data_IF_253949969117
#
_entry.id   IF_253949969117
#
_cell.length_a   1.000
_cell.length_b   1.000
_cell.length_c   1.000
_cell.angle_alpha   90.00
_cell.angle_beta   90.00
_cell.angle_gamma   90.00
#
_symmetry.space_group_name_H-M   'P 1'
#
loop_
_entity.id
_entity.type
_entity.pdbx_description
1 polymer ?
#
# COMPACT_ATOMS: atom_id res chain seq x y z
N UNK A 1 -28.44 -15.37 -8.68
CA UNK A 1 -27.05 -14.31 -8.10
C UNK A 1 -26.35 -16.12 -7.04
N UNK A 2 -24.73 -15.90 -7.39
CA UNK A 2 -23.82 -17.09 -5.85
C UNK A 2 -24.27 -16.42 -4.81
N UNK A 3 -24.46 -16.36 -3.72
CA UNK A 3 -24.13 -15.62 -2.40
C UNK A 3 -23.04 -15.13 -2.53
N UNK A 4 -21.95 -15.56 -3.14
CA UNK A 4 -20.41 -14.93 -3.43
C UNK A 4 -21.00 -13.33 -3.94
N UNK A 5 -21.51 -13.48 -5.34
CA UNK A 5 -21.66 -12.65 -5.86
C UNK A 5 -22.34 -11.29 -4.88
N UNK A 6 -23.66 -12.05 -4.50
CA UNK A 6 -24.61 -10.95 -3.91
C UNK A 6 -23.95 -10.40 -3.02
N UNK A 7 -22.81 -11.33 -1.95
CA UNK A 7 -21.89 -10.28 -1.03
C UNK A 7 -21.42 -9.20 -1.71
N UNK A 8 -20.18 -9.31 -2.78
CA UNK A 8 -19.51 -8.70 -3.50
C UNK A 8 -20.01 -7.42 -3.90
N UNK A 9 -21.14 -7.36 -4.96
CA UNK A 9 -22.31 -6.53 -4.98
C UNK A 9 -22.93 -5.35 -3.93
N UNK A 10 -23.59 -6.03 -3.30
CA UNK A 10 -23.56 -5.71 -1.85
C UNK A 10 -22.08 -4.54 -1.30
N UNK A 11 -21.28 -5.19 -1.35
CA UNK A 11 -19.80 -4.43 -0.72
C UNK A 11 -19.95 -3.34 -1.57
N UNK A 12 -19.92 -3.72 -3.01
CA UNK A 12 -19.70 -2.40 -3.96
C UNK A 12 -20.22 -1.14 -4.09
N UNK A 13 -21.62 -1.84 -3.44
CA UNK A 13 -22.98 -0.66 -3.42
C UNK A 13 -22.33 0.38 -2.28
N UNK A 14 -21.99 -0.56 -1.24
CA UNK A 14 -21.92 0.24 0.28
C UNK A 14 -20.37 1.17 0.35
N UNK A 15 -19.88 1.10 -0.62
CA UNK A 15 -18.12 1.67 -0.88
C UNK A 15 -18.28 2.72 -1.61
N UNK A 16 -19.88 2.76 -2.26
CA UNK A 16 -19.56 4.03 -3.04
C UNK A 16 -19.72 5.36 -1.93
N UNK A 17 -18.80 6.18 -1.32
CA UNK A 17 -19.09 7.15 -0.87
C UNK A 17 -19.34 8.12 -1.72
N UNK A 18 -19.42 9.56 -0.88
CA UNK A 18 -19.72 10.92 -0.92
C UNK A 18 -18.37 11.21 -2.53
N UNK A 19 -17.28 10.97 -2.00
CA UNK A 19 -16.24 11.22 -2.87
C UNK A 19 -16.26 10.35 -4.36
N UNK A 20 -16.45 9.02 -3.93
CA UNK A 20 -16.44 8.77 -5.37
C UNK A 20 -17.43 8.62 -6.18
N UNK A 21 -19.08 8.82 -5.48
CA UNK A 21 -20.30 9.68 -6.42
C UNK A 21 -19.62 11.13 -7.14
N UNK A 22 -19.13 12.36 -5.69
CA UNK A 22 -18.47 13.53 -6.53
C UNK A 22 -17.47 13.07 -8.12
N UNK A 23 -16.42 11.92 -8.27
CA UNK A 23 -15.92 11.69 -9.13
C UNK A 23 -16.52 10.59 -10.23
N UNK A 24 -17.20 10.35 -10.08
CA UNK A 24 -18.18 9.79 -11.24
C UNK A 24 -19.07 11.05 -11.62
N UNK A 25 -19.45 11.83 -10.88
CA UNK A 25 -20.24 13.18 -11.59
C UNK A 25 -19.25 14.23 -12.06
N UNK A 26 -18.39 13.95 -11.82
CA UNK A 26 -17.47 15.53 -12.19
C UNK A 26 -16.27 14.65 -13.44
N UNK A 27 -16.34 13.55 -13.95
CA UNK A 27 -15.56 12.72 -14.91
C UNK A 27 -16.27 13.62 -15.89
N UNK A 28 -15.10 14.09 -17.00
CA UNK A 28 -16.10 14.52 -18.19
C UNK A 28 -15.38 13.83 -19.69
N UNK A 29 -14.76 12.75 -18.78
CA UNK A 29 -14.38 11.87 -20.27
C UNK A 29 -12.93 12.47 -21.00
N UNK A 30 -12.28 12.88 -20.59
CA UNK A 30 -11.22 14.03 -21.85
C UNK A 30 -10.22 12.80 -21.95
N UNK A 31 -9.79 11.59 -21.31
CA UNK A 31 -9.42 10.60 -21.81
C UNK A 31 -7.50 10.17 -21.06
N UNK A 32 -7.36 11.79 -20.89
CA UNK A 32 -5.87 12.10 -20.36
C UNK A 32 -5.42 11.10 -19.23
N UNK A 33 -6.29 10.09 -17.93
CA UNK A 33 -5.67 9.39 -17.55
C UNK A 33 -5.66 7.96 -18.48
N UNK A 34 -6.37 7.51 -19.76
CA UNK A 34 -5.74 6.72 -20.34
C UNK A 34 -4.36 6.64 -20.69
N UNK A 35 -3.53 8.25 -21.59
CA UNK A 35 -2.10 8.21 -22.01
C UNK A 35 -0.89 8.37 -20.45
N UNK A 36 -1.66 8.32 -19.59
CA UNK A 36 -0.58 8.02 -18.31
C UNK A 36 -0.90 6.56 -18.11
N UNK A 37 -1.61 5.40 -18.72
CA UNK A 37 -1.71 4.38 -18.04
C UNK A 37 -1.16 3.72 -18.52
N UNK A 38 0.04 2.68 -18.06
CA UNK A 38 1.37 1.74 -18.54
C UNK A 38 0.51 0.58 -19.20
N UNK A 39 -0.21 0.04 -18.71
CA UNK A 39 -1.82 -0.74 -19.54
C UNK A 39 -1.88 -0.83 -20.55
N UNK A 40 -2.44 0.55 -20.98
CA UNK A 40 -3.18 1.16 -21.69
C UNK A 40 -2.10 1.31 -23.25
N UNK A 41 -1.16 2.16 -22.59
CA UNK A 41 0.09 2.80 -23.74
C UNK A 41 0.72 1.75 -24.57
N UNK A 42 1.07 0.72 -23.79
CA UNK A 42 1.20 -0.50 -24.53
C UNK A 42 0.53 -1.32 -24.77
N UNK A 43 -0.43 -1.79 -24.53
CA UNK A 43 -1.52 -2.33 -25.39
C UNK A 43 -2.31 -1.74 -26.38
N UNK A 44 -2.48 -0.79 -26.38
CA UNK A 44 -3.57 0.53 -26.76
C UNK A 44 -4.96 -0.43 -27.13
N UNK A 45 -5.63 -0.86 -25.84
CA UNK A 45 -6.93 -1.82 -26.27
C UNK A 45 -7.22 -0.67 -24.84
N UNK A 46 -8.63 -0.32 -24.90
CA UNK A 46 -9.56 0.14 -24.90
C UNK A 46 -10.00 -0.07 -23.25
N UNK A 47 -10.23 -1.36 -22.81
CA UNK A 47 -10.18 -2.16 -21.77
C UNK A 47 -9.01 -1.87 -20.30
N UNK A 48 -7.95 -0.90 -20.97
CA UNK A 48 -6.85 -1.20 -19.98
C UNK A 48 -6.79 0.55 -19.56
N UNK A 49 -8.33 1.04 -20.16
CA UNK A 49 -7.93 2.56 -19.44
C UNK A 49 -8.44 2.76 -17.90
N UNK A 50 -8.17 3.65 -17.60
CA UNK A 50 -8.72 4.00 -15.88
C UNK A 50 -10.36 4.16 -16.16
N UNK A 51 -10.69 4.71 -16.93
CA UNK A 51 -12.53 4.59 -17.24
C UNK A 51 -13.05 3.20 -17.59
N UNK A 52 -12.68 2.92 -18.43
CA UNK A 52 -13.14 1.30 -18.46
C UNK A 52 -12.99 0.66 -17.42
N UNK A 53 -11.85 -0.06 -16.64
CA UNK A 53 -11.75 -0.45 -15.33
C UNK A 53 -12.61 0.15 -14.28
N UNK A 54 -13.59 1.49 -14.22
CA UNK A 54 -14.05 2.04 -13.38
C UNK A 54 -15.97 1.59 -13.72
N UNK A 55 -16.09 1.50 -15.19
CA UNK A 55 -17.16 1.28 -15.57
C UNK A 55 -18.07 0.34 -14.85
N UNK A 56 -17.75 -0.98 -14.22
CA UNK A 56 -18.77 -1.73 -13.68
C UNK A 56 -19.40 -0.91 -11.91
N UNK A 57 -18.31 -0.14 -11.52
CA UNK A 57 -18.82 0.71 -10.56
C UNK A 57 -19.51 1.74 -10.63
N UNK A 58 -19.06 2.57 -11.67
CA UNK A 58 -20.31 3.68 -12.25
C UNK A 58 -21.66 2.99 -12.58
N UNK A 59 -21.47 1.69 -13.25
CA UNK A 59 -22.88 1.53 -13.57
C UNK A 59 -23.19 0.84 -12.35
N UNK A 60 -23.27 0.51 -11.26
CA UNK A 60 -23.73 0.35 -9.82
C UNK A 60 -24.09 1.75 -9.67
N UNK A 61 -23.50 2.70 -9.62
CA UNK A 61 -23.73 3.67 -8.67
C UNK A 61 -24.36 4.41 -9.49
N UNK A 62 -24.80 4.56 -10.77
CA UNK A 62 -26.03 5.33 -11.52
C UNK A 62 -27.49 3.96 -11.43
N UNK A 63 -27.03 2.76 -10.98
CA UNK A 63 -28.61 2.09 -10.92
C UNK A 63 -28.78 2.33 -9.60
N UNK A 64 -27.92 2.49 -8.22
CA UNK A 64 -28.64 2.57 -7.11
C UNK A 64 -28.82 3.92 -6.62
N UNK A 65 -28.01 5.10 -7.31
CA UNK A 65 -27.74 6.56 -6.69
C UNK A 65 -28.69 7.68 -7.56
N UNK A 66 -28.70 7.33 -9.23
CA UNK A 66 -29.49 8.20 -9.73
C UNK A 66 -30.67 8.35 -10.16
N UNK A 67 -31.72 8.77 -10.47
CA UNK A 67 -33.33 9.25 -10.59
C UNK A 67 -33.82 8.12 -11.48
N UNK A 68 -32.82 8.27 -13.08
CA UNK A 68 -33.07 7.98 -14.21
C UNK A 68 -32.42 6.48 -14.08
N UNK A 69 -31.17 5.95 -13.18
CA UNK A 69 -30.81 4.77 -13.07
C UNK A 69 -31.67 3.81 -12.49
N UNK A 70 -32.39 4.37 -11.11
CA UNK A 70 -33.70 3.84 -10.25
C UNK A 70 -34.49 3.34 -11.26
N UNK A 71 -35.10 4.38 -12.11
CA UNK A 71 -36.42 4.28 -13.28
C UNK A 71 -36.24 3.15 -13.81
N UNK A 72 -34.93 3.26 -14.41
CA UNK A 72 -34.28 2.09 -15.61
C UNK A 72 -34.32 0.81 -14.88
N UNK A 73 -33.86 0.38 -13.48
CA UNK A 73 -34.15 -0.49 -12.88
C UNK A 73 -35.40 -1.12 -12.65
N UNK A 74 -36.02 -0.15 -12.24
CA UNK A 74 -37.54 -0.74 -11.94
C UNK A 74 -38.35 -1.08 -12.80
N UNK A 75 -38.32 -0.90 -14.18
CA UNK A 75 -38.67 -0.86 -15.35
C UNK A 75 -38.07 -2.40 -16.31
N UNK A 76 -36.65 -2.86 -15.65
CA UNK A 76 -36.20 -4.21 -15.89
C UNK A 76 -35.13 -3.97 -16.80
N UNK A 77 -34.98 -2.46 -17.31
CA UNK A 77 -33.86 -1.99 -18.45
C UNK A 77 -32.48 -1.85 -18.06
N UNK A 78 -32.23 -2.43 -16.43
CA UNK A 78 -30.92 -2.31 -15.62
C UNK A 78 -30.11 -3.95 -16.00
N UNK A 79 -28.76 -3.72 -16.74
CA UNK A 79 -28.31 -5.07 -16.79
C UNK A 79 -27.66 -5.55 -15.19
N UNK A 80 -28.11 -6.74 -14.60
CA UNK A 80 -27.30 -7.49 -13.49
C UNK A 80 -26.02 -7.81 -13.87
N UNK A 81 -25.42 -7.73 -12.60
CA UNK A 81 -24.14 -8.17 -12.44
C UNK A 81 -24.15 -9.44 -12.58
N UNK A 82 -22.98 -10.12 -13.35
CA UNK A 82 -22.55 -11.89 -13.32
C UNK A 82 -21.52 -12.06 -12.59
N UNK A 83 -21.63 -13.87 -12.43
CA UNK A 83 -20.33 -14.30 -12.69
C UNK A 83 -19.20 -13.90 -13.50
N UNK A 84 -19.56 -14.13 -14.54
CA UNK A 84 -18.67 -13.76 -15.17
C UNK A 84 -17.74 -12.57 -16.03
N UNK A 85 -18.90 -11.53 -15.49
CA UNK A 85 -18.39 -10.38 -15.40
C UNK A 85 -17.50 -10.13 -14.13
N UNK A 86 -17.39 -10.71 -13.18
CA UNK A 86 -16.64 -10.19 -11.58
C UNK A 86 -15.00 -11.25 -12.29
N UNK A 87 -15.21 -12.45 -13.05
CA UNK A 87 -13.87 -12.70 -13.74
C UNK A 87 -13.26 -11.59 -14.42
N UNK A 88 -13.65 -10.72 -15.62
CA UNK A 88 -13.09 -9.94 -16.21
C UNK A 88 -12.71 -8.37 -15.42
N UNK A 89 -13.62 -8.43 -14.32
CA UNK A 89 -13.04 -7.12 -13.10
C UNK A 89 -11.91 -7.37 -12.61
N UNK A 90 -11.78 -8.80 -12.24
CA UNK A 90 -10.39 -9.62 -11.39
C UNK A 90 -9.14 -8.75 -12.00
N UNK A 91 -9.64 -9.08 -13.48
CA UNK A 91 -8.34 -8.80 -14.62
C UNK A 91 -8.35 -7.11 -14.46
N UNK A 92 -9.40 -5.86 -14.50
CA UNK A 92 -9.01 -5.35 -14.42
C UNK A 92 -8.63 -4.26 -13.42
N UNK A 93 -8.68 -4.47 -12.49
CA UNK A 93 -8.85 -3.84 -10.83
C UNK A 93 -7.51 -4.54 -10.19
N UNK A 94 -6.62 -6.19 -10.78
CA UNK A 94 -5.96 -6.76 -10.25
C UNK A 94 -4.58 -6.44 -11.03
N UNK A 95 -4.72 -7.30 -12.32
CA UNK A 95 -3.79 -7.49 -13.15
C UNK A 95 -3.42 -6.56 -13.85
N UNK A 96 -4.26 -5.73 -14.54
CA UNK A 96 -3.68 -4.45 -14.98
C UNK A 96 -3.53 -3.28 -14.66
N UNK A 97 -3.55 -3.29 -13.26
CA UNK A 97 -3.40 -2.10 -11.94
C UNK A 97 -2.71 -1.81 -11.15
N UNK A 98 -1.28 -1.84 -10.55
CA UNK A 98 -0.78 -1.43 -10.06
C UNK A 98 -1.06 -0.45 -9.11
N UNK A 99 -2.03 0.32 -9.02
CA UNK A 99 -2.45 1.47 -8.40
C UNK A 99 -1.05 2.51 -8.03
N UNK A 100 -0.38 2.96 -9.05
CA UNK A 100 0.87 3.50 -9.38
C UNK A 100 0.30 5.23 -8.70
N UNK A 101 -0.97 5.42 -9.31
CA UNK A 101 -1.53 6.60 -9.25
C UNK A 101 -1.42 7.96 -10.48
N UNK A 102 -0.58 7.46 -11.21
CA UNK A 102 -0.46 8.28 -12.43
C UNK A 102 -1.88 9.01 -13.24
N UNK A 103 -2.95 7.96 -12.91
CA UNK A 103 -4.22 8.72 -13.76
C UNK A 103 -4.38 9.54 -13.02
N UNK A 104 -4.50 9.39 -11.25
CA UNK A 104 -4.86 10.64 -10.45
C UNK A 104 -4.02 11.94 -10.77
N UNK A 105 -2.72 11.91 -10.83
CA UNK A 105 -2.01 13.00 -11.01
C UNK A 105 -2.43 13.50 -12.03
N UNK A 106 -2.59 13.54 -13.00
CA UNK A 106 -2.86 13.66 -14.60
C UNK A 106 -4.40 14.33 -14.65
N UNK A 107 -5.13 13.88 -13.86
CA UNK A 107 -6.79 14.06 -13.75
C UNK A 107 -6.83 15.95 -13.70
N UNK A 108 -7.52 16.49 -14.49
CA UNK A 108 -7.30 17.46 -14.68
C UNK A 108 -8.74 18.11 -13.66
N UNK A 109 -9.52 17.27 -13.28
CA UNK A 109 -10.48 17.35 -12.14
C UNK A 109 -10.40 16.81 -11.06
N UNK A 110 -9.05 16.32 -10.79
CA UNK A 110 -8.25 16.08 -9.62
C UNK A 110 -9.00 14.90 -8.71
N UNK A 111 -9.63 14.39 -9.86
CA UNK A 111 -10.38 12.66 -9.60
C UNK A 111 -9.14 11.73 -8.82
N UNK A 112 -9.03 10.90 -7.85
CA UNK A 112 -8.34 10.12 -7.11
C UNK A 112 -8.95 8.74 -7.74
N UNK A 113 -8.53 8.13 -8.97
CA UNK A 113 -8.92 7.48 -9.66
C UNK A 113 -8.30 6.11 -8.52
N UNK A 114 -7.41 5.84 -8.01
CA UNK A 114 -6.62 5.10 -7.27
C UNK A 114 -7.56 5.11 -6.05
N UNK A 115 -7.74 5.78 -5.40
CA UNK A 115 -8.92 5.46 -4.27
C UNK A 115 -10.19 4.90 -4.99
N UNK A 116 -10.73 4.71 -6.20
CA UNK A 116 -11.72 4.03 -6.58
C UNK A 116 -11.55 2.94 -6.64
N UNK A 117 -10.48 2.36 -7.45
CA UNK A 117 -10.03 0.78 -7.83
C UNK A 117 -9.57 0.30 -6.60
N UNK A 118 -9.37 1.12 -5.15
CA UNK A 118 -8.97 0.33 -4.60
C UNK A 118 -10.52 0.00 -3.33
N UNK A 119 -11.21 1.00 -3.70
CA UNK A 119 -12.49 0.45 -2.69
C UNK A 119 -13.15 -0.94 -3.80
N UNK A 120 -13.54 -0.31 -5.82
CA UNK A 120 -13.51 -1.51 -6.11
C UNK A 120 -12.83 -3.01 -5.93
N UNK A 121 -11.65 -3.24 -5.47
CA UNK A 121 -11.23 -4.00 -5.12
C UNK A 121 -12.00 -4.59 -3.61
N UNK A 122 -12.49 -3.85 -3.02
CA UNK A 122 -13.10 -3.97 -1.82
C UNK A 122 -14.63 -5.07 -1.84
N UNK A 123 -15.45 -5.00 -2.83
CA UNK A 123 -16.42 -6.09 -3.41
C UNK A 123 -15.78 -7.19 -4.11
N UNK A 124 -14.58 -6.46 -4.84
CA UNK A 124 -13.63 -8.00 -5.35
C UNK A 124 -12.92 -9.37 -4.11
N UNK A 125 -13.02 -8.87 -3.21
CA UNK A 125 -11.83 -9.72 -2.45
C UNK A 125 -13.69 -9.70 -1.56
N UNK A 126 -14.10 -8.93 -1.09
CA UNK A 126 -15.81 -9.72 -0.49
C UNK A 126 -16.35 -10.87 -1.33
N UNK A 127 -16.18 -10.65 -2.68
CA UNK A 127 -17.23 -11.70 -3.33
C UNK A 127 -15.90 -13.09 -3.66
N UNK A 128 -14.50 -13.13 -2.82
CA UNK A 128 -13.64 -14.07 -3.47
C UNK A 128 -13.04 -13.84 -4.77
N UNK A 129 -13.31 -13.16 -5.60
CA UNK A 129 -12.83 -13.09 -6.86
C UNK A 129 -11.33 -11.52 -6.57
N UNK A 130 -11.07 -11.59 -5.55
CA UNK A 130 -9.18 -11.50 -5.79
C UNK A 130 -8.28 -13.00 -6.06
N UNK A 131 -7.13 -12.31 -6.56
CA UNK A 131 -6.34 -13.30 -6.69
C UNK A 131 -5.65 -14.04 -5.70
N UNK A 132 -5.53 -15.48 -6.41
CA UNK A 132 -5.00 -16.78 -5.13
C UNK A 132 -3.62 -16.63 -4.36
N UNK A 133 -2.80 -15.78 -5.45
CA UNK A 133 -1.42 -15.39 -4.51
C UNK A 133 -1.63 -14.76 -3.11
N UNK A 134 -2.15 -13.36 -3.78
CA UNK A 134 -2.86 -12.28 -3.04
C UNK A 134 -3.53 -12.78 -1.94
N UNK A 135 -4.37 -13.28 -1.85
CA UNK A 135 -5.68 -14.05 -1.21
C UNK A 135 -4.27 -15.28 0.18
N UNK A 136 -3.67 -15.58 -0.85
CA UNK A 136 -2.68 -16.41 -0.02
C UNK A 136 -1.40 -15.84 1.37
N UNK A 137 -1.14 -14.89 0.35
CA UNK A 137 -0.23 -13.75 1.13
C UNK A 137 -1.01 -12.61 2.54
N UNK A 138 -2.49 -12.75 2.38
CA UNK A 138 -3.35 -12.04 2.99
C UNK A 138 -3.50 -13.03 4.40
N UNK A 139 -3.32 -13.96 4.07
CA UNK A 139 -4.04 -15.10 5.18
C UNK A 139 -2.99 -15.58 5.65
N UNK A 140 -1.56 -15.56 5.09
CA UNK A 140 -0.44 -15.92 5.84
C UNK A 140 0.28 -14.63 6.89
N UNK A 141 -0.56 -13.39 6.60
CA UNK A 141 -0.08 -12.05 7.38
C UNK A 141 -0.86 -11.79 8.01
N UNK A 142 -2.35 -12.78 8.40
CA UNK A 142 -2.87 -12.88 9.28
C UNK A 142 -2.75 -13.99 10.29
N UNK A 143 -2.17 -14.92 10.30
CA UNK A 143 -2.02 -16.29 10.61
C UNK A 143 -0.22 -15.91 11.78
N UNK A 144 0.63 -15.90 10.41
CA UNK A 144 1.76 -15.79 10.94
C UNK A 144 2.39 -14.27 11.44
N UNK A 145 1.36 -13.01 10.75
CA UNK A 145 2.10 -11.94 10.96
C UNK A 145 3.06 -11.53 9.17
N UNK A 146 3.48 -12.22 8.33
CA UNK A 146 4.57 -12.02 7.26
C UNK A 146 3.92 -12.77 6.21
N UNK A 147 3.35 -11.84 4.64
CA UNK A 147 2.87 -12.52 3.81
C UNK A 147 3.30 -13.29 3.10
N UNK A 148 4.97 -13.45 3.32
CA UNK A 148 5.82 -14.86 2.87
C UNK A 148 5.77 -16.06 3.53
N UNK A 149 5.01 -15.69 4.80
CA UNK A 149 5.45 -16.72 6.20
C UNK A 149 6.73 -16.81 6.68
N UNK A 150 7.24 -15.57 6.82
CA UNK A 150 8.66 -15.56 7.47
C UNK A 150 8.28 -14.94 9.23
N UNK A 151 9.44 -16.14 9.76
CA UNK A 151 8.70 -16.20 11.06
C UNK A 151 9.87 -15.91 12.21
N UNK A 152 9.40 -15.42 13.72
CA UNK A 152 10.39 -14.79 14.22
C UNK A 152 12.06 -15.77 14.54
N UNK A 153 11.85 -16.88 14.44
CA UNK A 153 13.51 -17.30 14.53
C UNK A 153 14.12 -17.00 13.09
N UNK A 154 13.68 -17.36 12.05
CA UNK A 154 14.20 -16.67 10.68
C UNK A 154 14.90 -15.41 11.38
N UNK A 155 14.22 -14.53 11.45
CA UNK A 155 14.28 -12.86 11.73
C UNK A 155 15.75 -12.50 12.74
N UNK A 156 15.65 -13.78 13.77
CA UNK A 156 16.47 -14.04 14.68
C UNK A 156 17.78 -14.33 14.27
N UNK A 157 18.03 -15.48 13.11
CA UNK A 157 18.47 -16.38 13.11
C UNK A 157 19.66 -15.18 11.57
N UNK A 158 18.57 -14.58 10.82
CA UNK A 158 19.28 -13.37 10.03
C UNK A 158 19.91 -12.24 10.64
N UNK A 159 19.42 -11.74 11.86
CA UNK A 159 20.07 -11.18 13.04
C UNK A 159 21.62 -10.99 13.19
N UNK A 160 21.96 -12.28 13.79
CA UNK A 160 23.03 -13.03 14.17
C UNK A 160 23.80 -13.11 13.14
N UNK A 161 23.08 -13.06 11.81
CA UNK A 161 24.55 -13.48 10.47
C UNK A 161 25.06 -12.05 10.36
N UNK A 162 23.84 -11.15 10.41
CA UNK A 162 24.09 -9.63 10.07
C UNK A 162 25.11 -8.85 11.42
N UNK A 163 24.83 -9.05 13.00
CA UNK A 163 25.57 -8.98 13.44
C UNK A 163 27.15 -9.44 13.15
N UNK A 164 27.27 -10.52 13.06
CA UNK A 164 28.58 -11.06 12.78
C UNK A 164 29.41 -10.53 11.71
N UNK A 165 28.85 -10.23 10.43
CA UNK A 165 29.03 -9.26 9.46
C UNK A 165 29.78 -8.35 10.03
N UNK A 166 28.62 -7.30 10.02
CA UNK A 166 28.58 -5.94 10.70
C UNK A 166 29.78 -5.39 11.44
N UNK A 167 29.69 -6.57 12.56
CA UNK A 167 30.33 -6.15 13.79
C UNK A 167 29.28 -4.92 14.72
N UNK A 168 28.12 -4.83 14.33
CA UNK A 168 27.26 -3.85 15.16
C UNK A 168 25.99 -4.76 15.87
N UNK A 169 25.60 -4.68 17.13
CA UNK A 169 24.35 -4.97 17.61
C UNK A 169 23.17 -4.79 16.94
N UNK A 170 21.97 -5.63 16.73
CA UNK A 170 20.97 -5.60 16.20
C UNK A 170 20.15 -5.94 17.60
N UNK A 171 19.34 -4.38 17.93
CA UNK A 171 18.35 -4.41 19.04
C UNK A 171 17.08 -4.96 18.73
N UNK A 172 16.38 -5.80 19.28
CA UNK A 172 15.09 -6.17 19.65
C UNK A 172 14.66 -5.90 20.61
N UNK A 173 12.81 -5.21 20.83
CA UNK A 173 12.16 -4.93 21.82
C UNK A 173 12.76 -4.14 22.91
N UNK A 174 13.21 -3.22 22.37
CA UNK A 174 14.76 -1.99 23.35
C UNK A 174 13.11 -0.85 23.52
N UNK A 175 12.57 -0.42 24.92
CA UNK A 175 11.87 0.85 25.75
C UNK A 175 13.07 1.69 25.29
N UNK A 176 11.91 2.58 24.93
CA UNK A 176 12.11 3.93 24.61
C UNK A 176 12.88 4.22 23.83
N UNK A 177 13.69 3.55 22.76
CA UNK A 177 14.19 3.53 21.31
C UNK A 177 13.77 4.64 20.74
N UNK A 178 14.38 5.59 20.00
CA UNK A 178 14.42 6.83 18.77
C UNK A 178 13.25 6.06 17.77
N UNK A 179 13.58 4.97 17.33
CA UNK A 179 13.24 4.82 15.82
C UNK A 179 12.73 3.16 16.34
N UNK A 180 11.69 2.72 15.84
CA UNK A 180 11.04 1.66 15.38
C UNK A 180 11.67 1.59 13.96
N UNK A 181 12.56 0.40 13.44
CA UNK A 181 12.42 -0.30 12.17
C UNK A 181 11.78 -1.42 11.65
N UNK A 182 10.96 -1.35 10.75
CA UNK A 182 9.98 -2.17 10.37
C UNK A 182 10.88 -2.87 9.30
N UNK A 183 10.15 -4.21 8.81
CA UNK A 183 11.17 -4.89 7.39
C UNK A 183 9.99 -5.43 6.71
N UNK A 184 10.53 -5.91 5.50
CA UNK A 184 9.96 -6.59 4.73
C UNK A 184 10.21 -7.90 5.00
N UNK A 185 9.56 -9.30 4.54
CA UNK A 185 9.63 -10.52 4.11
C UNK A 185 11.04 -10.74 3.00
N UNK A 186 10.98 -9.69 2.24
CA UNK A 186 12.24 -9.71 0.98
C UNK A 186 13.56 -8.55 2.14
N UNK A 187 13.61 -8.08 2.31
CA UNK A 187 14.56 -7.68 3.41
C UNK A 187 15.36 -8.32 3.83
N UNK A 188 14.51 -9.32 4.93
CA UNK A 188 14.90 -10.69 6.12
C UNK A 188 15.61 -11.69 4.98
N UNK A 189 14.96 -11.99 3.97
CA UNK A 189 14.79 -13.11 3.29
C UNK A 189 16.17 -13.04 2.15
N UNK A 190 16.24 -11.95 1.48
CA UNK A 190 17.30 -11.90 0.17
C UNK A 190 18.11 -10.81 0.30
N UNK A 191 17.70 -9.94 1.14
CA UNK A 191 18.52 -8.55 1.14
C UNK A 191 18.85 -7.82 2.74
N UNK A 192 19.54 -9.40 3.66
CA UNK A 192 20.29 -8.96 4.69
C UNK A 192 20.79 -7.76 4.89
N UNK A 193 21.46 -7.26 4.03
CA UNK A 193 22.54 -6.56 4.18
C UNK A 193 22.17 -5.19 4.29
N UNK A 194 20.34 -4.42 3.92
CA UNK A 194 19.63 -3.84 4.33
C UNK A 194 19.72 -3.29 5.86
N UNK A 195 19.79 -4.33 6.78
CA UNK A 195 20.01 -4.63 8.36
C UNK A 195 20.78 -4.14 8.60
N UNK A 196 21.81 -4.69 8.03
CA UNK A 196 23.31 -4.36 8.43
C UNK A 196 23.88 -2.49 7.70
N UNK A 197 23.20 -2.18 6.76
CA UNK A 197 23.30 -0.78 6.45
C UNK A 197 22.59 0.08 7.09
N UNK A 198 21.39 -0.25 7.86
CA UNK A 198 20.55 0.01 9.04
C UNK A 198 21.28 0.38 10.16
N UNK A 199 21.52 -0.94 10.73
CA UNK A 199 22.73 -0.58 12.11
C UNK A 199 23.94 0.21 11.84
N UNK A 200 24.80 0.53 10.54
CA UNK A 200 25.95 1.62 10.27
C UNK A 200 25.17 2.71 10.35
N UNK A 201 24.31 3.02 9.79
CA UNK A 201 23.68 4.46 9.42
C UNK A 201 23.32 5.00 10.79
N UNK A 202 22.84 4.27 12.03
CA UNK A 202 21.80 4.48 13.49
C UNK A 202 23.37 4.46 14.68
N UNK A 203 24.13 3.46 14.04
CA UNK A 203 25.64 3.78 14.93
C UNK A 203 26.53 4.99 14.50
N UNK A 204 26.87 5.24 13.60
CA UNK A 204 27.20 6.52 12.73
C UNK A 204 26.80 7.68 13.72
N UNK A 205 25.31 8.08 13.13
CA UNK A 205 24.36 9.21 13.69
C UNK A 205 23.92 9.19 15.05
N UNK A 206 24.34 8.02 15.85
CA UNK A 206 24.47 7.79 17.37
C UNK A 206 22.55 7.80 17.56
N UNK A 207 22.28 7.13 16.99
CA UNK A 207 20.64 7.33 17.01
C UNK A 207 20.35 5.58 17.93
N UNK A 208 19.53 5.71 18.48
CA UNK A 208 18.84 4.63 19.29
C UNK A 208 17.73 4.14 18.36
N UNK A 209 17.77 2.42 18.47
CA UNK A 209 16.62 2.09 17.45
C UNK A 209 16.04 0.46 17.65
N UNK A 210 15.26 0.04 17.77
CA UNK A 210 14.75 -1.29 17.45
C UNK A 210 14.29 -1.89 16.65
N UNK A 211 14.13 -3.39 16.77
CA UNK A 211 13.01 -3.89 15.86
C UNK A 211 12.35 -4.58 16.83
N UNK A 212 11.12 -4.90 16.45
CA UNK A 212 10.23 -5.82 17.65
C UNK A 212 9.96 -6.62 17.08
N UNK A 213 9.83 -7.49 18.48
CA UNK A 213 9.40 -9.41 18.23
C UNK A 213 8.16 -9.83 17.83
N UNK A 214 7.00 -9.25 17.85
CA UNK A 214 5.69 -9.17 17.93
C UNK A 214 5.23 -8.15 16.36
N UNK A 215 5.97 -7.47 16.45
CA UNK A 215 5.63 -6.88 14.75
C UNK A 215 6.97 -6.03 14.29
N UNK A 216 7.49 -6.91 13.10
CA UNK A 216 8.68 -6.53 12.98
C UNK A 216 8.78 -6.77 11.05
N UNK A 217 7.48 -7.11 10.76
CA UNK A 217 6.67 -6.90 9.52
C UNK A 217 6.07 -5.77 8.93
N UNK A 218 5.70 -5.01 7.86
CA UNK A 218 5.62 -3.76 7.51
C UNK A 218 4.04 -4.09 6.37
N UNK A 219 4.87 -4.73 5.61
CA UNK A 219 3.86 -5.26 4.32
C UNK A 219 2.57 -5.60 4.80
N UNK A 220 1.59 -4.49 4.07
CA UNK A 220 -0.04 -4.28 4.33
C UNK A 220 -0.26 -4.84 2.55
N UNK A 221 -0.86 -6.70 3.09
CA UNK A 221 -1.28 -7.41 2.20
C UNK A 221 -2.76 -6.94 1.81
N UNK A 222 -3.57 -6.50 2.81
CA UNK A 222 -4.73 -5.98 3.08
C UNK A 222 -5.27 -4.49 2.65
N UNK A 223 -4.09 -3.34 1.79
CA UNK A 223 -4.22 -2.33 1.43
C UNK A 223 -4.30 -3.46 -0.49
N UNK A 224 -3.48 -4.04 -0.41
CA UNK A 224 -3.61 -4.80 -1.83
C UNK A 224 -4.10 -5.87 -2.10
N UNK A 225 -5.04 -5.76 -1.53
CA UNK A 225 -6.24 -6.71 -1.85
C UNK A 225 -7.55 -6.35 -1.82
N UNK A 226 -7.96 -5.15 -1.44
CA UNK A 226 -9.10 -4.49 -1.24
C UNK A 226 -9.50 -5.19 0.32
N UNK A 227 -9.47 -5.11 0.89
CA UNK A 227 -9.80 -5.82 2.45
C UNK A 227 -9.07 -4.41 3.96
N UNK A 228 -9.91 -3.54 3.82
CA UNK A 228 -9.93 -2.50 5.02
C UNK A 228 -10.09 -3.27 6.71
N UNK A 229 -10.46 -4.62 6.91
CA UNK A 229 -10.65 -5.30 8.17
C UNK A 229 -9.05 -5.41 8.22
N UNK A 230 -8.53 -6.54 7.26
CA UNK A 230 -7.23 -7.14 7.20
C UNK A 230 -6.55 -5.73 7.23
N UNK A 231 -6.11 -4.64 6.56
CA UNK A 231 -5.57 -3.58 6.40
C UNK A 231 -5.19 -3.23 7.98
N UNK A 232 -6.71 -3.02 8.91
CA UNK A 232 -6.58 -2.67 9.91
C UNK A 232 -5.69 -3.66 11.26
N UNK A 233 -5.94 -4.85 10.97
CA UNK A 233 -5.53 -5.67 11.75
C UNK A 233 -3.77 -5.31 11.90
N UNK A 234 -3.06 -5.50 10.41
CA UNK A 234 -1.82 -5.32 10.36
C UNK A 234 -1.38 -4.01 10.96
N UNK A 235 -1.87 -2.78 10.36
CA UNK A 235 -1.96 -1.62 11.42
C UNK A 235 -1.88 -1.27 12.82
N UNK A 236 -2.66 -1.91 13.16
CA UNK A 236 -3.35 -1.90 14.87
C UNK A 236 -1.54 -2.68 15.56
N UNK A 237 -1.30 -3.81 15.06
CA UNK A 237 -0.10 -4.36 15.16
C UNK A 237 1.23 -4.04 15.40
N UNK A 238 1.57 -3.13 14.68
CA UNK A 238 2.45 -2.27 14.58
C UNK A 238 2.38 -1.13 15.40
N UNK A 239 1.21 -0.54 15.54
CA UNK A 239 0.76 1.30 16.22
C UNK A 239 0.73 0.18 18.06
N UNK A 240 -0.13 -0.79 18.18
CA UNK A 240 0.31 -1.21 19.41
C UNK A 240 1.71 -1.68 20.19
N UNK A 241 2.78 -2.17 18.90
CA UNK A 241 3.90 -2.35 19.26
C UNK A 241 4.49 -1.19 19.41
N UNK A 242 4.99 -0.10 18.57
CA UNK A 242 5.14 1.35 18.89
C UNK A 242 5.02 1.87 19.99
N UNK A 243 3.71 1.78 20.37
CA UNK A 243 2.92 2.59 21.88
C UNK A 243 4.02 1.69 22.41
N UNK A 244 3.46 0.41 23.03
CA UNK A 244 4.28 -0.67 24.19
C UNK A 244 5.57 -0.21 23.98
N UNK A 245 6.62 0.00 23.22
CA UNK A 245 8.15 0.21 22.76
C UNK A 245 8.31 1.41 23.31
N UNK A 246 7.13 2.46 23.34
CA UNK A 246 7.27 4.04 23.93
C UNK A 246 8.30 4.65 22.32
N UNK A 247 8.92 4.35 21.25
CA UNK A 247 9.09 4.72 20.58
C UNK A 247 8.38 6.27 20.09
N UNK A 248 9.50 7.36 19.42
CA UNK A 248 9.40 8.21 18.95
C UNK A 248 8.71 8.55 17.60
N UNK A 249 9.54 7.27 16.37
CA UNK A 249 9.43 7.34 15.10
C UNK A 249 9.61 5.74 15.00
N UNK A 250 7.96 5.52 14.01
CA UNK A 250 8.66 4.33 12.99
C UNK A 250 8.97 4.09 11.67
N UNK A 251 10.09 3.24 11.26
CA UNK A 251 10.70 3.80 10.20
C UNK A 251 9.89 2.52 9.03
N UNK A 252 9.41 2.90 8.03
CA UNK A 252 8.92 1.92 7.01
C UNK A 252 9.61 1.83 6.28
N UNK A 253 10.28 0.63 5.72
CA UNK A 253 11.47 0.08 5.31
C UNK A 253 11.17 0.37 3.41
N UNK A 254 11.68 -0.62 2.84
CA UNK A 254 11.42 -0.25 1.02
C UNK A 254 10.15 -0.38 0.66
N UNK A 255 9.07 -1.02 1.69
CA UNK A 255 8.13 -0.90 0.77
C UNK A 255 7.22 -0.18 0.71
N UNK A 256 6.81 1.12 -0.17
CA UNK A 256 6.25 2.07 -0.19
C UNK A 256 4.24 1.99 0.15
N UNK A 257 3.98 0.50 -0.36
CA UNK A 257 2.61 0.02 -0.36
C UNK A 257 2.27 0.32 1.63
N UNK A 258 3.75 -0.23 2.33
CA UNK A 258 3.84 -0.18 3.95
C UNK A 258 3.87 0.99 4.14
N UNK A 259 4.13 1.51 3.58
CA UNK A 259 4.26 3.28 4.18
C UNK A 259 3.55 4.22 4.33
N UNK A 260 2.25 3.83 3.16
CA UNK A 260 0.98 4.70 2.71
C UNK A 260 -0.16 3.76 3.72
N UNK A 261 0.01 2.85 3.94
CA UNK A 261 -0.83 2.14 4.85
C UNK A 261 -0.64 2.39 6.14
N UNK A 262 0.07 2.52 6.62
CA UNK A 262 0.61 3.28 8.04
C UNK A 262 0.49 5.15 8.16
N UNK A 263 1.17 5.63 7.53
CA UNK A 263 1.81 7.03 7.17
C UNK A 263 0.07 8.09 6.73
N UNK A 264 -0.50 7.14 5.85
CA UNK A 264 -1.54 7.97 5.45
C UNK A 264 -3.10 7.79 5.65
N UNK A 265 -2.95 6.16 5.88
CA UNK A 265 -4.49 5.66 6.13
C UNK A 265 -4.70 4.82 7.86
N UNK A 266 -3.40 5.02 8.25
CA UNK A 266 -3.39 4.40 9.16
C UNK A 266 -4.05 5.03 10.22
N UNK A 267 -4.13 5.89 10.58
CA UNK A 267 -5.13 6.83 11.95
C UNK A 267 -6.18 6.35 11.44
N UNK A 268 -7.04 6.46 10.41
CA UNK A 268 -8.14 6.35 9.70
C UNK A 268 -8.79 4.58 9.95
N UNK A 269 -8.05 3.83 9.65
CA UNK A 269 -7.60 2.35 9.96
C UNK A 269 -8.06 2.16 11.49
N UNK A 270 -7.34 2.14 11.77
CA UNK A 270 -7.05 1.99 13.67
C UNK A 270 -8.75 3.17 14.19
N UNK A 271 -8.86 4.07 14.11
CA UNK A 271 -9.77 5.34 14.34
C UNK A 271 -9.33 5.79 15.47
N UNK A 272 -7.72 6.06 15.77
CA UNK A 272 -7.09 6.83 16.38
C UNK A 272 -5.91 7.16 15.74
N UNK A 273 -5.55 8.72 16.61
CA UNK A 273 -4.40 9.01 16.44
C UNK A 273 -2.94 8.16 16.60
N UNK A 274 -1.85 8.57 16.13
CA UNK A 274 -0.70 7.67 17.07
C UNK A 274 0.22 8.80 18.01
N UNK A 275 0.76 8.17 18.53
CA UNK A 275 1.94 9.26 19.87
C UNK A 275 3.26 8.87 19.13
N UNK A 276 3.86 8.35 18.00
CA UNK A 276 4.79 8.42 17.04
C UNK A 276 4.63 9.23 15.54
N UNK A 277 5.59 9.19 14.70
CA UNK A 277 5.71 9.37 14.03
C UNK A 277 5.86 8.29 12.59
N UNK A 278 5.43 8.43 12.04
CA UNK A 278 5.58 7.50 10.65
C UNK A 278 6.50 8.26 9.41
N UNK A 279 7.66 7.86 8.98
CA UNK A 279 8.60 7.80 7.87
C UNK A 279 8.99 7.02 7.36
N UNK A 280 9.42 7.38 6.16
CA UNK A 280 10.15 6.62 5.08
C UNK A 280 11.80 6.09 5.73
N UNK A 281 12.40 5.49 5.11
CA UNK A 281 13.88 5.23 5.92
C UNK A 281 14.50 6.46 4.49
N UNK A 282 14.11 6.87 3.27
CA UNK A 282 14.60 8.14 2.55
C UNK A 282 14.72 9.07 2.97
N UNK A 283 13.22 9.29 3.89
CA UNK A 283 13.31 10.75 4.80
C UNK A 283 14.24 10.69 6.60
N UNK A 284 14.19 9.49 6.64
CA UNK A 284 15.28 9.46 7.85
C UNK A 284 16.61 9.92 7.33
N UNK A 285 17.21 9.47 6.30
CA UNK A 285 18.38 9.29 5.73
C UNK A 285 18.68 10.95 5.42
N UNK A 286 17.44 11.74 4.23
CA UNK A 286 17.43 13.04 4.37
C UNK A 286 18.10 13.59 5.47
N UNK A 287 17.22 13.63 6.61
CA UNK A 287 17.24 14.02 7.94
C UNK A 287 18.48 14.22 8.90
N UNK A 288 19.11 13.08 8.40
CA UNK A 288 20.29 12.63 9.38
C UNK A 288 21.42 13.48 8.55
N UNK A 289 21.55 13.58 7.31
CA UNK A 289 22.03 14.16 6.22
C UNK A 289 22.13 15.74 6.23
N UNK A 290 21.18 16.26 6.30
CA UNK A 290 21.11 17.85 6.75
C UNK A 290 21.37 18.46 7.85
N UNK A 291 21.15 17.15 8.62
CA UNK A 291 21.66 17.34 10.46
C UNK A 291 23.30 17.14 10.11
N UNK A 292 24.14 17.26 9.12
CA UNK A 292 25.28 16.27 8.95
C UNK A 292 25.88 15.31 10.39
N UNK A 293 24.65 14.29 10.74
CA UNK A 293 25.15 13.44 10.84
C UNK A 293 25.85 11.92 10.10
N UNK A 294 25.66 11.96 8.90
CA UNK A 294 26.06 10.62 8.05
C UNK A 294 27.14 11.75 7.25
N UNK A 295 27.89 10.72 7.48
CA UNK A 295 29.41 11.09 6.51
C UNK A 295 29.31 10.41 4.92
N UNK A 296 29.10 11.20 4.30
CA UNK A 296 29.00 10.26 2.80
C UNK A 296 30.45 10.41 2.69
N UNK A 297 31.20 9.40 1.66
CA UNK A 297 32.09 9.02 0.81
C UNK A 297 31.66 9.39 -0.85
N UNK A 298 32.27 10.36 -1.84
CA UNK A 298 32.03 10.20 -2.96
C UNK A 298 32.58 8.57 -3.66
N UNK A 299 31.74 8.30 -4.25
CA UNK A 299 31.87 7.07 -5.17
C UNK A 299 31.55 7.57 -6.49
N UNK A 300 32.53 6.84 -7.20
CA UNK A 300 32.83 7.58 -8.78
C UNK A 300 32.08 6.30 -9.25
N UNK A 301 31.06 6.72 -9.94
CA UNK A 301 29.98 5.57 -11.50
C UNK A 301 30.05 6.55 -12.04
N UNK A 302 29.80 5.80 -13.17
CA UNK A 302 29.36 6.42 -15.06
C UNK A 302 28.44 6.64 -15.13
N UNK A 303 27.15 6.55 -14.77
CA UNK A 303 25.78 6.79 -14.81
C UNK A 303 24.68 6.15 -14.13
N UNK A 304 24.22 6.95 -13.03
CA UNK A 304 23.13 6.49 -12.40
C UNK A 304 21.83 7.48 -12.88
N UNK A 305 20.45 6.53 -12.53
CA UNK A 305 18.98 6.96 -13.18
C UNK A 305 18.69 6.10 -11.20
N UNK A 306 17.57 6.90 -10.84
CA UNK A 306 16.98 6.70 -9.84
C UNK A 306 15.69 6.77 -10.71
N UNK A 307 14.73 5.81 -10.29
CA UNK A 307 13.54 5.28 -10.34
C UNK A 307 12.32 5.80 -9.14
N UNK A 308 11.73 6.92 -9.34
CA UNK A 308 10.74 7.34 -8.23
C UNK A 308 9.44 6.28 -8.00
N UNK A 309 9.87 5.78 -6.67
CA UNK A 309 8.53 4.71 -6.52
C UNK A 309 7.13 5.27 -6.06
N UNK A 310 6.31 4.61 -7.00
CA UNK A 310 5.12 4.85 -7.39
C UNK A 310 4.21 5.36 -5.79
N UNK A 311 4.51 4.53 -4.65
CA UNK A 311 3.95 4.89 -3.72
C UNK A 311 4.82 5.58 -2.32
N UNK A 312 5.70 5.74 -2.45
CA UNK A 312 6.93 6.87 -2.14
C UNK A 312 6.55 8.10 -2.86
N UNK A 313 6.84 7.91 -4.04
CA UNK A 313 6.69 9.20 -4.45
C UNK A 313 5.55 9.96 -4.75
N UNK A 314 4.76 9.34 -5.82
CA UNK A 314 3.25 10.10 -5.86
C UNK A 314 2.15 9.94 -4.94
N UNK A 315 2.34 8.92 -4.17
CA UNK A 315 1.23 8.64 -3.43
C UNK A 315 1.69 8.94 -1.71
N UNK A 316 2.94 9.18 -1.84
CA UNK A 316 3.62 9.04 -0.50
C UNK A 316 4.22 10.91 0.04
N UNK A 317 4.22 11.40 -1.29
CA UNK A 317 4.49 12.82 -1.21
C UNK A 317 6.17 12.85 -1.00
N UNK A 318 6.78 12.10 -1.03
CA UNK A 318 8.62 11.91 -0.70
C UNK A 318 8.84 12.09 -1.99
N UNK A 319 9.32 13.24 -2.57
CA UNK A 319 9.83 13.66 -4.15
C UNK A 319 11.17 14.27 -3.70
N UNK A 320 11.66 15.19 -2.46
CA UNK A 320 13.29 15.91 -2.42
C UNK A 320 13.54 15.38 -1.36
N UNK A 321 13.67 14.42 -0.85
CA UNK A 321 14.59 14.04 -0.32
C UNK A 321 15.12 12.46 -1.02
N UNK A 322 14.59 11.81 -2.40
CA UNK A 322 14.78 10.95 -3.37
C UNK A 322 15.84 11.43 -3.98
N UNK A 323 15.94 13.30 -4.02
CA UNK A 323 16.81 13.84 -4.82
C UNK A 323 18.33 14.56 -4.35
N UNK A 324 17.89 14.83 -2.77
CA UNK A 324 18.89 15.16 -2.17
C UNK A 324 20.17 14.16 -1.78
#
# INVERSE_FOLDING_TARGET
MSASLEKGVRVLKEVIDAPIASYFSSCVHCGLCAEACLFYTETRDPKYTPIYKLEPMRRLYEQEYTVLGRLKKLIGLSKAVTDAELAEWQELVYNSCTLCGRCSVVCPVGNDIVYMVRKFREGMSASGNAPEGIKGAANRTITIGSPMGVKLPAVKAQMRHVEADYGLPIPMDVEGAEYLVMLSSMEIMNFPEYLGAIAKIMHQAGKTWTLCSTAFEATNAGMQIGNSDLARVIVARIVDAAEKLKVKTVISPECGHAYTALRWEGANLVGRTFSFHVKHIIEVLGELQEQGLLKTEGFETDRLTFHDPCQLARRGGVIKQERS
#
